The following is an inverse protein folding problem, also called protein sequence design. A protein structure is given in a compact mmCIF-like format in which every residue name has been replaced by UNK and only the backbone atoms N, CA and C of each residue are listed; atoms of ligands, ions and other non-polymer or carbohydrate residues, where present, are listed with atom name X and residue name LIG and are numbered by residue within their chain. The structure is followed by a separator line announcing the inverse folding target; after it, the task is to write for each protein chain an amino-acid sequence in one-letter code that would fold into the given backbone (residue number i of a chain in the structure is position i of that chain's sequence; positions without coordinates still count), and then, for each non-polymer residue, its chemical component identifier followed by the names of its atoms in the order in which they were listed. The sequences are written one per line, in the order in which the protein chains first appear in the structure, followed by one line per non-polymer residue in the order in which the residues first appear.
data_IF_987628843547
#
_entry.id   IF_987628843547
#
_cell.length_a   1.000
_cell.length_b   1.000
_cell.length_c   1.000
_cell.angle_alpha   90.00
_cell.angle_beta   90.00
_cell.angle_gamma   90.00
#
_symmetry.space_group_name_H-M   'P 1'
#
loop_
_entity.id
_entity.type
_entity.pdbx_description
1 polymer ?
#
# COMPACT_ATOMS: atom_id res chain seq x y z
N UNK A 1 -36.28 -48.31 9.40
CA UNK A 1 -35.42 -49.05 9.74
C UNK A 1 -33.93 -48.96 9.76
N UNK A 2 -33.14 -48.52 11.19
CA UNK A 2 -32.65 -49.08 12.19
C UNK A 2 -31.25 -49.72 11.31
N UNK A 3 -29.82 -49.14 12.04
CA UNK A 3 -29.55 -48.46 13.34
C UNK A 3 -27.70 -48.05 12.86
N UNK A 4 -27.52 -47.43 13.00
CA UNK A 4 -26.42 -47.24 14.66
C UNK A 4 -25.60 -47.35 13.97
N UNK A 5 -24.17 -46.14 14.81
CA UNK A 5 -22.97 -46.37 15.47
C UNK A 5 -21.78 -47.20 15.31
N UNK A 6 -20.34 -46.57 15.18
CA UNK A 6 -19.33 -46.45 15.96
C UNK A 6 -18.36 -45.36 15.02
N UNK A 7 -18.41 -44.34 16.06
CA UNK A 7 -17.37 -43.93 17.22
C UNK A 7 -15.54 -44.63 17.09
N UNK A 8 -14.84 -43.49 16.69
CA UNK A 8 -13.38 -43.29 16.79
C UNK A 8 -12.70 -42.47 18.06
N UNK A 9 -12.83 -42.12 19.01
CA UNK A 9 -13.03 -40.69 20.13
C UNK A 9 -11.10 -40.85 19.83
N UNK A 10 -10.12 -39.61 19.47
CA UNK A 10 -9.46 -39.24 20.42
C UNK A 10 -9.28 -37.67 21.07
N UNK A 11 -8.72 -37.99 22.43
CA UNK A 11 -8.98 -36.77 23.13
C UNK A 11 -7.96 -37.19 24.31
N UNK A 12 -6.63 -35.67 24.12
CA UNK A 12 -5.84 -36.01 25.36
C UNK A 12 -4.66 -34.93 24.30
N UNK A 13 -4.24 -34.03 25.25
CA UNK A 13 -4.38 -33.61 26.49
C UNK A 13 -3.62 -31.89 26.54
N UNK A 14 -4.25 -31.20 27.60
CA UNK A 14 -4.22 -29.62 28.01
C UNK A 14 -2.16 -30.04 28.18
N UNK A 15 -2.20 -28.23 27.31
CA UNK A 15 -1.05 -27.92 28.10
C UNK A 15 -1.18 -26.42 28.14
N UNK A 16 -1.92 -25.86 29.57
CA UNK A 16 -2.04 -24.57 29.53
C UNK A 16 -0.86 -23.66 30.22
N UNK A 17 -0.11 -22.78 29.39
CA UNK A 17 0.74 -21.69 29.72
C UNK A 17 0.20 -20.65 29.85
N UNK A 18 0.12 -19.96 31.12
CA UNK A 18 -0.16 -18.53 31.62
C UNK A 18 -0.03 -17.21 31.47
N UNK A 19 -0.47 -16.75 30.75
CA UNK A 19 -0.39 -15.12 30.48
C UNK A 19 -0.06 -14.63 31.58
N UNK A 20 1.06 -14.47 32.17
CA UNK A 20 1.04 -13.30 33.48
C UNK A 20 0.97 -12.12 32.28
N UNK A 21 0.06 -11.21 33.09
CA UNK A 21 0.14 -9.82 33.20
C UNK A 21 0.98 -9.00 34.25
N UNK A 22 2.05 -8.60 33.91
CA UNK A 22 2.87 -7.13 34.63
C UNK A 22 2.39 -5.62 34.57
N UNK A 23 1.83 -4.54 34.88
CA UNK A 23 2.03 -3.75 34.70
C UNK A 23 2.82 -3.21 35.19
N UNK A 24 3.55 -1.79 34.08
CA UNK A 24 4.44 -0.71 34.30
C UNK A 24 4.03 -0.06 35.53
N UNK A 25 5.61 0.48 35.88
CA UNK A 25 5.80 1.48 36.59
C UNK A 25 7.40 2.78 36.39
N UNK A 26 7.05 3.30 36.43
CA UNK A 26 8.16 4.31 35.78
C UNK A 26 9.40 4.23 36.98
N UNK A 27 10.41 4.60 36.78
CA UNK A 27 11.23 5.35 37.57
C UNK A 27 13.00 6.09 36.49
N UNK A 28 12.38 6.94 36.53
CA UNK A 28 13.71 8.42 35.69
C UNK A 28 14.47 7.91 36.39
N UNK A 29 15.85 7.75 36.36
CA UNK A 29 17.20 8.35 36.42
C UNK A 29 18.64 8.57 35.43
N UNK A 30 18.65 9.78 35.04
CA UNK A 30 19.50 10.71 34.32
C UNK A 30 21.39 9.97 34.71
N UNK A 31 21.61 10.25 33.68
CA UNK A 31 23.45 10.04 33.14
C UNK A 31 23.84 8.89 33.54
N UNK A 32 24.59 8.20 31.92
CA UNK A 32 25.91 8.87 31.55
C UNK A 32 26.20 8.39 30.17
N UNK A 33 26.61 9.05 29.40
CA UNK A 33 26.93 8.94 27.94
C UNK A 33 27.71 7.38 27.86
N UNK A 34 27.43 6.70 27.19
CA UNK A 34 28.11 5.51 26.64
C UNK A 34 28.28 5.57 25.20
N UNK A 35 29.82 6.37 24.96
CA UNK A 35 30.29 6.84 23.64
C UNK A 35 30.87 5.33 23.43
N UNK A 36 29.28 4.87 22.18
CA UNK A 36 30.18 4.14 21.41
C UNK A 36 30.91 4.52 20.22
N UNK A 37 32.12 4.40 20.69
CA UNK A 37 33.02 4.24 19.84
C UNK A 37 32.58 3.60 17.82
N UNK A 38 32.19 4.62 17.11
CA UNK A 38 31.71 4.31 15.97
C UNK A 38 33.39 4.01 15.56
N UNK A 39 33.57 2.53 15.00
CA UNK A 39 34.87 1.89 13.95
C UNK A 39 34.28 2.07 13.21
N UNK A 40 34.86 3.78 12.45
CA UNK A 40 34.66 4.11 10.77
C UNK A 40 36.04 2.66 10.40
N UNK A 41 35.75 1.78 10.01
CA UNK A 41 36.40 1.24 8.70
C UNK A 41 36.57 1.93 7.93
N UNK A 42 37.84 2.57 7.86
CA UNK A 42 38.35 3.13 6.92
C UNK A 42 38.75 1.81 5.61
N UNK A 43 38.08 1.84 5.32
CA UNK A 43 38.97 1.08 3.23
C UNK A 43 40.17 0.52 3.42
N UNK A 44 39.82 -1.26 3.28
CA UNK A 44 41.32 -1.47 2.38
C UNK A 44 40.40 -2.23 1.19
N UNK A 45 40.67 -1.83 -0.14
CA UNK A 45 40.43 -1.53 -1.41
C UNK A 45 41.28 -2.71 -1.60
N UNK A 46 40.84 -3.91 -1.13
CA UNK A 46 41.78 -4.94 -1.56
C UNK A 46 41.25 -5.83 -2.79
N UNK A 47 41.61 -5.55 -3.67
CA UNK A 47 41.80 -6.58 -4.78
C UNK A 47 41.71 -7.90 -4.91
N UNK A 48 40.89 -8.57 -4.43
CA UNK A 48 40.92 -10.08 -4.44
C UNK A 48 41.17 -9.99 -6.19
N UNK A 49 42.29 -11.52 -6.57
CA UNK A 49 42.51 -11.71 -7.42
C UNK A 49 41.05 -12.81 -8.03
N UNK A 50 40.86 -12.90 -8.85
CA UNK A 50 39.37 -13.49 -8.87
C UNK A 50 40.00 -14.98 -9.56
N UNK A 51 40.18 -16.03 -8.60
CA UNK A 51 40.56 -17.26 -8.60
C UNK A 51 39.05 -18.45 -8.46
N UNK A 52 38.19 -18.37 -9.53
CA UNK A 52 36.80 -19.34 -9.05
C UNK A 52 35.66 -18.78 -9.06
N UNK A 53 35.36 -17.42 -9.58
CA UNK A 53 34.01 -16.81 -10.00
C UNK A 53 33.79 -17.67 -11.17
N UNK A 54 32.40 -17.88 -11.20
CA UNK A 54 31.69 -18.47 -12.82
C UNK A 54 31.39 -17.20 -13.74
N UNK A 55 32.39 -17.13 -14.60
CA UNK A 55 32.89 -16.07 -15.39
C UNK A 55 31.76 -15.09 -15.55
N UNK A 56 31.52 -13.77 -15.43
CA UNK A 56 30.38 -13.18 -15.30
C UNK A 56 29.92 -12.87 -16.71
N UNK A 57 28.78 -12.35 -16.96
CA UNK A 57 28.35 -12.02 -18.03
C UNK A 57 28.27 -10.80 -18.90
N UNK A 58 28.26 -10.35 -19.90
CA UNK A 58 28.74 -8.91 -20.00
C UNK A 58 27.97 -7.56 -19.56
N UNK A 59 26.76 -7.59 -19.10
CA UNK A 59 26.09 -6.91 -18.69
C UNK A 59 26.58 -6.38 -16.46
N UNK A 60 26.56 -7.83 -16.42
CA UNK A 60 26.99 -8.25 -15.18
C UNK A 60 28.08 -7.54 -14.89
N UNK A 61 29.20 -7.80 -15.40
CA UNK A 61 30.62 -7.32 -15.63
C UNK A 61 30.50 -5.83 -15.51
N UNK A 62 29.70 -5.44 -15.89
CA UNK A 62 30.01 -3.83 -16.21
C UNK A 62 29.59 -3.45 -14.97
N UNK A 63 27.98 -3.76 -13.98
CA UNK A 63 27.73 -3.14 -13.22
C UNK A 63 29.04 -3.79 -12.06
N UNK A 64 29.71 -4.40 -12.37
CA UNK A 64 30.43 -4.74 -11.21
C UNK A 64 31.95 -3.74 -11.34
N UNK A 65 32.12 -3.71 -12.64
CA UNK A 65 32.83 -2.24 -12.96
C UNK A 65 32.47 -1.02 -12.26
N UNK A 66 31.22 -0.53 -12.24
CA UNK A 66 30.82 0.57 -11.98
C UNK A 66 30.92 0.31 -10.28
N UNK A 67 30.37 -0.90 -9.87
CA UNK A 67 30.61 -0.76 -8.52
C UNK A 67 32.26 -0.53 -7.55
N UNK A 68 32.70 -1.38 -8.44
CA UNK A 68 34.20 -1.13 -8.67
C UNK A 68 34.77 0.66 -8.47
N UNK A 69 34.30 1.87 -9.37
CA UNK A 69 33.82 2.85 -9.49
C UNK A 69 33.42 3.76 -8.12
N UNK A 70 32.99 3.04 -7.43
CA UNK A 70 32.31 3.75 -6.05
C UNK A 70 31.02 3.92 -6.66
N UNK A 71 30.06 3.00 -7.55
CA UNK A 71 28.55 3.20 -7.35
C UNK A 71 28.29 2.38 -6.45
N UNK A 72 28.32 2.46 -4.94
CA UNK A 72 27.66 1.44 -4.04
C UNK A 72 26.37 0.86 -3.95
N UNK A 73 25.45 2.10 -4.35
CA UNK A 73 23.98 1.97 -4.66
C UNK A 73 23.40 0.97 -5.72
N UNK A 74 24.65 0.11 -5.88
CA UNK A 74 24.38 -1.19 -6.97
C UNK A 74 24.91 -2.36 -6.64
N UNK A 75 25.26 -2.37 -4.88
CA UNK A 75 25.61 -3.59 -4.48
C UNK A 75 24.65 -4.76 -4.19
N UNK A 76 23.38 -4.22 -4.19
CA UNK A 76 22.20 -5.70 -3.81
C UNK A 76 21.83 -5.78 -5.96
N UNK A 77 22.34 -5.30 -6.66
CA UNK A 77 22.19 -5.82 -7.75
C UNK A 77 23.39 -6.78 -8.44
N UNK A 78 24.58 -6.51 -7.80
CA UNK A 78 25.72 -7.64 -8.02
C UNK A 78 25.63 -8.30 -7.52
N UNK A 79 25.47 -8.49 -6.24
CA UNK A 79 25.07 -9.88 -5.29
C UNK A 79 23.62 -10.41 -5.94
N UNK A 80 23.00 -9.73 -6.49
CA UNK A 80 21.84 -10.37 -6.81
C UNK A 80 22.09 -11.12 -7.98
N UNK A 81 22.85 -10.86 -9.11
CA UNK A 81 23.57 -10.90 -9.98
C UNK A 81 24.32 -12.76 -10.13
N UNK A 82 24.71 -12.48 -8.69
CA UNK A 82 25.86 -13.63 -8.33
C UNK A 82 25.18 -15.01 -8.32
N UNK A 83 24.16 -14.80 -7.39
CA UNK A 83 23.19 -15.50 -6.62
C UNK A 83 22.52 -16.49 -7.62
N UNK A 84 22.56 -16.07 -8.97
CA UNK A 84 21.56 -16.98 -9.70
C UNK A 84 20.27 -17.72 -9.25
N UNK A 85 19.62 -17.17 -8.65
CA UNK A 85 18.23 -17.76 -8.05
C UNK A 85 17.46 -18.49 -9.07
N UNK A 86 17.70 -19.71 -9.18
CA UNK A 86 16.54 -20.52 -9.96
C UNK A 86 15.25 -19.89 -10.48
N UNK A 87 14.66 -19.30 -11.58
CA UNK A 87 13.37 -18.74 -11.60
C UNK A 87 12.23 -20.08 -11.36
N UNK A 88 11.59 -19.13 -10.08
CA UNK A 88 10.58 -19.93 -9.38
C UNK A 88 9.02 -19.92 -9.86
N UNK A 89 9.52 -19.38 -11.03
CA UNK A 89 7.92 -18.93 -11.76
C UNK A 89 7.69 -18.89 -13.52
N UNK A 90 6.89 -18.41 -14.09
CA UNK A 90 6.82 -18.43 -15.54
C UNK A 90 7.50 -17.48 -16.03
N UNK A 91 8.83 -17.55 -16.79
CA UNK A 91 8.96 -16.82 -17.72
C UNK A 91 8.58 -16.55 -18.84
N UNK A 92 7.77 -15.17 -18.84
CA UNK A 92 7.25 -14.73 -19.87
C UNK A 92 7.21 -13.61 -20.58
N UNK A 93 7.90 -13.26 -21.84
CA UNK A 93 8.44 -12.00 -22.69
C UNK A 93 7.21 -11.85 -23.86
N UNK A 94 6.57 -10.88 -24.04
CA UNK A 94 6.20 -11.02 -24.99
C UNK A 94 6.63 -9.97 -26.36
N UNK A 95 6.32 -10.21 -27.36
CA UNK A 95 7.05 -8.87 -28.66
C UNK A 95 5.84 -8.78 -29.13
N UNK A 96 6.00 -6.79 -29.44
CA UNK A 96 5.35 -6.54 -30.36
C UNK A 96 5.98 -5.25 -31.63
N UNK A 97 5.64 -5.60 -32.59
CA UNK A 97 6.18 -4.55 -33.64
C UNK A 97 4.95 -3.92 -34.26
N UNK A 98 5.48 -2.42 -34.85
CA UNK A 98 4.80 -1.68 -34.97
C UNK A 98 5.70 -1.36 -36.64
N UNK A 99 5.27 -1.39 -37.66
CA UNK A 99 6.25 -1.51 -38.86
C UNK A 99 5.89 -0.13 -39.43
N UNK A 100 6.98 0.04 -40.66
CA UNK A 100 6.96 1.10 -41.50
C UNK A 100 5.68 1.64 -41.68
N UNK A 101 5.15 0.48 -42.28
CA UNK A 101 3.94 0.78 -43.04
C UNK A 101 2.20 1.01 -41.70
N UNK A 102 3.17 1.12 -40.61
CA UNK A 102 1.45 0.98 -39.11
C UNK A 102 0.80 -0.40 -39.48
N UNK A 103 1.78 -1.34 -39.81
CA UNK A 103 0.83 -2.98 -39.36
C UNK A 103 1.39 -2.99 -38.00
N UNK A 104 0.63 -3.65 -37.40
CA UNK A 104 0.91 -4.46 -36.11
C UNK A 104 1.58 -5.92 -36.50
N UNK A 105 2.48 -6.29 -35.94
CA UNK A 105 3.21 -7.50 -35.90
C UNK A 105 3.32 -7.95 -34.66
N UNK A 106 2.32 -9.39 -34.23
CA UNK A 106 2.77 -10.01 -32.61
C UNK A 106 3.13 -10.98 -33.00
N UNK A 107 4.62 -11.07 -32.38
CA UNK A 107 5.56 -12.57 -32.29
C UNK A 107 5.15 -13.39 -31.00
N UNK A 108 5.39 -14.39 -31.55
CA UNK A 108 5.09 -15.77 -30.21
C UNK A 108 6.02 -15.11 -29.04
N UNK A 109 5.13 -16.07 -28.05
CA UNK A 109 5.69 -15.34 -26.64
C UNK A 109 7.15 -16.19 -26.26
N UNK A 110 7.99 -15.53 -25.95
CA UNK A 110 9.11 -16.26 -25.29
C UNK A 110 9.31 -16.77 -24.09
N UNK A 111 9.53 -17.80 -24.15
CA UNK A 111 8.85 -18.42 -22.62
C UNK A 111 10.61 -18.99 -21.73
N UNK A 112 11.43 -18.59 -22.44
CA UNK A 112 13.01 -19.23 -21.63
C UNK A 112 13.55 -18.40 -22.18
N UNK A 113 14.98 -17.85 -21.03
CA UNK A 113 15.77 -16.73 -20.97
C UNK A 113 17.06 -17.07 -22.32
N UNK A 114 17.32 -18.21 -23.10
CA UNK A 114 17.62 -18.54 -24.22
C UNK A 114 16.81 -17.97 -25.78
N UNK A 115 15.84 -18.65 -25.17
CA UNK A 115 14.90 -17.65 -26.37
C UNK A 115 15.05 -16.26 -26.84
N UNK A 116 14.79 -15.44 -25.43
CA UNK A 116 15.39 -13.91 -25.47
C UNK A 116 16.73 -13.71 -25.68
N UNK A 117 17.55 -14.17 -25.53
CA UNK A 117 19.08 -13.71 -25.51
C UNK A 117 19.15 -13.89 -27.07
N UNK A 118 18.75 -15.24 -27.90
CA UNK A 118 18.89 -15.23 -29.39
C UNK A 118 18.35 -14.25 -29.79
N UNK A 119 17.29 -13.95 -29.71
CA UNK A 119 15.87 -13.40 -29.67
C UNK A 119 16.22 -11.94 -30.10
N UNK A 120 17.31 -11.33 -28.85
CA UNK A 120 17.82 -9.88 -28.78
C UNK A 120 18.80 -9.57 -29.66
N UNK A 121 19.69 -11.02 -29.98
CA UNK A 121 20.83 -10.75 -30.86
C UNK A 121 20.81 -10.88 -32.50
N UNK A 122 19.86 -11.82 -32.73
CA UNK A 122 19.52 -12.34 -34.11
C UNK A 122 18.66 -11.36 -35.00
N UNK A 123 17.63 -11.01 -34.35
CA UNK A 123 16.99 -9.91 -35.07
C UNK A 123 17.32 -8.13 -35.60
N UNK A 124 17.56 -8.56 -37.13
CA UNK A 124 17.66 -6.83 -37.55
C UNK A 124 16.00 -6.03 -37.67
N UNK A 125 16.22 -4.49 -37.25
CA UNK A 125 15.16 -4.08 -37.11
C UNK A 125 14.80 -3.24 -38.28
N UNK A 126 14.69 -4.13 -39.23
CA UNK A 126 14.58 -3.63 -40.48
C UNK A 126 13.03 -3.31 -40.60
N UNK A 127 12.62 -2.40 -41.23
CA UNK A 127 11.30 -2.55 -41.33
C UNK A 127 10.22 -2.50 -40.37
N UNK A 128 10.94 -1.83 -39.32
CA UNK A 128 10.23 -1.92 -37.85
C UNK A 128 10.88 -0.17 -36.88
N UNK A 129 9.74 0.53 -37.19
CA UNK A 129 9.82 1.70 -36.55
C UNK A 129 9.90 1.78 -34.97
N UNK A 130 8.93 0.71 -34.16
CA UNK A 130 8.57 0.45 -33.09
C UNK A 130 8.72 -1.04 -32.13
N UNK A 131 9.58 -1.02 -31.71
CA UNK A 131 9.72 -2.18 -31.24
C UNK A 131 9.73 -2.59 -29.67
N UNK A 132 7.97 -3.13 -28.88
CA UNK A 132 7.89 -3.32 -27.42
C UNK A 132 8.25 -4.59 -26.81
N UNK A 133 9.02 -4.94 -25.78
CA UNK A 133 9.70 -5.80 -25.29
C UNK A 133 8.59 -6.03 -24.33
N UNK A 134 7.48 -7.05 -23.64
CA UNK A 134 6.88 -7.29 -22.61
C UNK A 134 7.19 -8.15 -21.28
N UNK A 135 7.82 -7.95 -20.63
CA UNK A 135 8.03 -8.77 -19.92
C UNK A 135 7.22 -8.83 -18.22
N UNK A 136 7.01 -9.88 -17.81
CA UNK A 136 5.85 -10.31 -16.68
C UNK A 136 6.71 -11.15 -15.86
N UNK A 137 7.05 -10.74 -14.17
CA UNK A 137 7.68 -11.86 -13.57
C UNK A 137 6.76 -11.13 -12.08
N UNK A 138 7.04 -12.06 -11.14
CA UNK A 138 6.20 -12.23 -9.92
C UNK A 138 6.78 -11.18 -8.89
N UNK A 139 8.21 -11.04 -8.47
CA UNK A 139 8.82 -11.46 -7.48
C UNK A 139 10.10 -10.00 -8.09
N UNK A 140 11.07 -10.57 -8.89
CA UNK A 140 12.04 -10.14 -9.54
C UNK A 140 12.29 -10.49 -10.80
N UNK A 141 13.00 -10.20 -11.79
CA UNK A 141 13.46 -10.72 -12.51
C UNK A 141 14.56 -11.40 -13.05
N UNK A 142 14.71 -12.71 -13.57
CA UNK A 142 15.78 -13.42 -12.73
C UNK A 142 17.00 -12.76 -13.78
N UNK A 143 18.04 -13.24 -13.39
CA UNK A 143 18.86 -12.60 -13.40
C UNK A 143 19.90 -12.94 -15.06
N UNK A 144 18.92 -13.74 -15.83
CA UNK A 144 19.53 -13.97 -17.50
C UNK A 144 18.16 -12.75 -18.06
N UNK A 145 17.35 -12.87 -17.20
CA UNK A 145 16.04 -11.50 -17.95
C UNK A 145 17.20 -10.52 -17.91
N UNK A 146 17.65 -10.19 -16.51
CA UNK A 146 18.78 -8.51 -16.54
C UNK A 146 19.80 -8.80 -17.11
N UNK A 147 20.53 -9.68 -18.15
CA UNK A 147 21.49 -9.65 -18.36
C UNK A 147 21.21 -9.62 -19.86
N UNK A 148 20.35 -10.38 -20.87
CA UNK A 148 20.04 -10.27 -21.60
C UNK A 148 19.46 -8.61 -22.37
N UNK A 149 18.31 -8.11 -21.23
CA UNK A 149 17.66 -7.07 -22.35
C UNK A 149 18.88 -5.99 -21.49
N UNK A 150 19.94 -6.38 -20.34
CA UNK A 150 20.75 -4.99 -20.21
C UNK A 150 21.94 -5.21 -20.58
N UNK A 151 22.23 -6.46 -21.33
CA UNK A 151 23.34 -6.46 -22.24
C UNK A 151 22.98 -6.04 -23.92
N UNK A 152 21.75 -6.36 -24.21
CA UNK A 152 21.37 -6.09 -25.80
C UNK A 152 20.76 -4.41 -25.58
N UNK A 153 20.32 -4.11 -24.62
CA UNK A 153 20.00 -2.35 -24.68
C UNK A 153 20.62 -1.19 -23.99
N UNK A 154 21.71 -1.90 -23.61
CA UNK A 154 22.62 -1.31 -22.97
C UNK A 154 21.77 0.02 -21.34
N UNK A 155 20.64 -0.54 -20.87
CA UNK A 155 20.22 -0.43 -20.04
C UNK A 155 20.94 0.41 -18.57
N UNK A 156 20.09 1.15 -17.82
CA UNK A 156 20.70 1.96 -16.96
C UNK A 156 20.47 0.77 -15.77
N UNK A 157 21.49 0.55 -14.89
CA UNK A 157 21.37 -0.53 -13.73
C UNK A 157 20.49 -0.10 -12.64
N UNK A 158 20.45 0.94 -12.86
CA UNK A 158 19.27 1.77 -11.73
C UNK A 158 17.89 0.97 -12.29
N UNK A 159 17.56 0.82 -13.20
CA UNK A 159 16.42 0.45 -13.61
C UNK A 159 15.83 -0.94 -13.13
N UNK A 160 17.62 -1.92 -13.42
CA UNK A 160 16.82 -3.34 -12.74
C UNK A 160 17.00 -3.62 -10.76
N UNK A 161 17.63 -2.40 -10.24
CA UNK A 161 18.02 -2.23 -8.97
C UNK A 161 16.40 -1.89 -8.06
N UNK A 162 15.48 -1.04 -9.35
CA UNK A 162 13.91 -0.92 -8.69
C UNK A 162 13.20 -2.20 -9.45
N UNK A 163 13.78 -3.40 -10.33
CA UNK A 163 13.34 -4.34 -10.57
C UNK A 163 13.32 -5.55 -9.60
N UNK A 164 14.28 -5.60 -8.85
CA UNK A 164 14.53 -6.27 -7.81
C UNK A 164 13.89 -6.07 -6.43
N UNK A 165 13.70 -4.76 -6.17
CA UNK A 165 13.25 -3.91 -5.00
C UNK A 165 14.47 -4.23 -3.91
N UNK A 166 15.99 -3.76 -4.61
CA UNK A 166 16.51 -3.29 -3.97
C UNK A 166 16.68 -2.26 -2.71
N UNK A 167 17.10 -2.83 -1.11
CA UNK A 167 16.72 -2.15 0.03
C UNK A 167 17.37 -1.12 0.28
N UNK A 168 18.55 -1.00 -0.33
CA UNK A 168 19.48 -0.23 -0.47
C UNK A 168 19.65 1.27 -1.61
N UNK A 169 18.75 1.09 -2.18
CA UNK A 169 18.21 1.75 -3.37
C UNK A 169 17.99 3.06 -3.21
N UNK A 170 18.73 3.93 -2.64
CA UNK A 170 17.78 5.64 -2.31
C UNK A 170 18.50 6.48 -3.31
N UNK A 171 17.14 6.97 -4.07
CA UNK A 171 17.43 8.13 -5.36
C UNK A 171 16.87 9.05 -4.60
N UNK A 172 18.14 10.51 -4.77
CA UNK A 172 17.47 11.57 -4.31
C UNK A 172 16.50 12.07 -5.40
N UNK A 173 15.75 13.40 -5.35
CA UNK A 173 15.14 13.35 -6.43
C UNK A 173 14.98 14.02 -7.29
N UNK A 174 16.40 14.99 -7.64
CA UNK A 174 17.16 15.13 -8.99
C UNK A 174 17.77 13.66 -9.72
N UNK A 175 18.23 12.38 -9.39
CA UNK A 175 18.55 11.11 -9.77
C UNK A 175 16.95 10.68 -10.25
N UNK A 176 16.36 10.54 -9.45
CA UNK A 176 14.86 10.01 -9.97
C UNK A 176 13.87 10.74 -11.16
N UNK A 177 14.09 12.05 -10.93
CA UNK A 177 13.53 13.10 -12.49
C UNK A 177 14.67 12.99 -13.67
N UNK A 178 15.34 12.53 -13.74
CA UNK A 178 16.78 11.98 -14.57
C UNK A 178 16.92 10.93 -14.99
N UNK A 179 16.12 10.08 -14.40
CA UNK A 179 15.79 8.39 -14.53
C UNK A 179 15.45 8.44 -16.52
N UNK A 180 15.90 7.68 -17.34
CA UNK A 180 15.52 7.45 -18.59
C UNK A 180 14.13 6.30 -18.48
N UNK A 181 13.66 6.42 -17.36
CA UNK A 181 12.63 4.99 -17.52
C UNK A 181 11.50 5.62 -16.22
N UNK A 182 10.09 4.54 -16.10
CA UNK A 182 9.28 5.31 -15.19
C UNK A 182 8.70 3.96 -14.65
N UNK A 183 8.36 4.13 -13.50
CA UNK A 183 7.48 3.51 -12.38
C UNK A 183 6.59 3.85 -12.51
N UNK A 184 5.29 2.94 -12.57
CA UNK A 184 3.90 3.03 -12.17
C UNK A 184 3.60 1.89 -11.62
N UNK A 185 3.06 2.48 -10.18
CA UNK A 185 2.08 1.77 -9.06
C UNK A 185 0.88 1.16 -9.54
N UNK A 186 0.54 0.33 -9.61
CA UNK A 186 -1.05 -0.47 -9.64
C UNK A 186 -1.65 -0.77 -8.09
N UNK A 187 -2.56 -0.85 -8.24
CA UNK A 187 -3.43 -1.49 -6.81
C UNK A 187 -4.58 -2.21 -7.83
N UNK A 188 -4.96 -3.49 -6.94
CA UNK A 188 -5.92 -4.03 -7.92
C UNK A 188 -6.65 -4.66 -6.41
N UNK A 189 -8.16 -4.80 -6.44
CA UNK A 189 -9.17 -5.38 -5.56
C UNK A 189 -8.35 -7.22 -5.27
N UNK A 190 -7.85 -7.47 -3.83
CA UNK A 190 -7.71 -9.17 -4.57
C UNK A 190 -8.96 -9.50 -3.91
N UNK A 191 -9.47 -10.52 -4.57
CA UNK A 191 -10.46 -11.09 -4.64
C UNK A 191 -10.48 -12.41 -3.82
N UNK A 192 -8.90 -12.96 -3.46
CA UNK A 192 -8.42 -14.44 -2.75
C UNK A 192 -8.64 -13.88 -1.26
N UNK A 193 -9.17 -12.54 -1.10
CA UNK A 193 -8.96 -12.34 1.03
C UNK A 193 -10.45 -11.87 1.22
N UNK A 194 -10.83 -12.45 2.37
CA UNK A 194 -11.85 -12.27 3.19
C UNK A 194 -12.72 -10.44 3.28
N UNK A 195 -11.38 -9.84 3.35
CA UNK A 195 -11.69 -8.46 3.15
C UNK A 195 -12.30 -7.59 1.76
N UNK A 196 -12.77 -6.69 1.93
CA UNK A 196 -13.47 -6.20 0.52
C UNK A 196 -12.55 -5.22 -0.21
N UNK A 197 -11.57 -4.54 0.74
CA UNK A 197 -10.93 -3.79 0.21
C UNK A 197 -9.36 -3.62 0.34
N UNK A 198 -9.00 -5.27 0.53
CA UNK A 198 -7.52 -5.99 0.54
C UNK A 198 -7.44 -5.42 -1.15
N UNK A 199 -6.19 -4.68 -1.34
CA UNK A 199 -5.80 -4.32 -2.68
C UNK A 199 -4.36 -5.34 -3.27
N UNK A 200 -4.11 -6.22 -3.61
CA UNK A 200 -2.93 -6.76 -4.13
C UNK A 200 -2.13 -5.54 -4.92
N UNK A 201 -0.83 -5.12 -4.93
CA UNK A 201 0.36 -3.93 -5.39
C UNK A 201 0.84 -4.82 -6.16
N UNK A 202 1.52 -4.36 -7.32
CA UNK A 202 2.46 -4.43 -7.97
C UNK A 202 3.10 -3.24 -8.90
N UNK A 203 4.33 -3.02 -9.63
CA UNK A 203 4.36 -1.93 -10.15
C UNK A 203 4.76 -2.58 -11.76
N UNK A 204 4.58 -1.71 -12.66
CA UNK A 204 5.03 -1.35 -13.77
C UNK A 204 6.25 -0.63 -14.29
N UNK A 205 7.40 -0.94 -14.70
CA UNK A 205 8.59 -0.21 -15.26
C UNK A 205 8.84 -0.33 -16.52
N UNK A 206 8.90 1.01 -17.35
CA UNK A 206 8.90 1.16 -18.45
C UNK A 206 9.70 2.11 -18.82
N UNK A 207 11.08 1.53 -19.75
CA UNK A 207 12.18 1.67 -19.94
C UNK A 207 12.17 2.40 -22.18
N UNK A 208 12.52 3.62 -22.46
CA UNK A 208 12.60 3.67 -23.42
C UNK A 208 13.54 4.35 -24.29
N UNK A 209 14.02 3.53 -25.29
CA UNK A 209 15.30 3.96 -25.89
C UNK A 209 15.23 4.30 -27.15
N UNK A 210 15.10 5.42 -28.00
CA UNK A 210 15.38 5.40 -29.27
C UNK A 210 16.50 5.04 -29.97
N UNK A 211 16.02 4.95 -31.19
CA UNK A 211 16.96 4.22 -32.19
C UNK A 211 18.18 4.71 -32.86
N UNK A 212 19.09 4.34 -32.92
CA UNK A 212 20.27 4.84 -33.37
C UNK A 212 20.05 5.77 -34.20
N UNK A 213 19.87 5.80 -35.59
CA UNK A 213 19.03 6.27 -36.51
C UNK A 213 17.76 6.96 -36.32
N UNK A 214 17.54 7.38 -34.95
CA UNK A 214 16.18 7.99 -34.63
C UNK A 214 15.10 7.95 -35.24
N UNK A 215 14.75 7.25 -36.48
CA UNK A 215 13.40 7.23 -36.94
C UNK A 215 12.45 6.30 -36.16
N UNK A 216 13.19 5.42 -35.06
CA UNK A 216 12.02 4.49 -34.44
C UNK A 216 12.52 4.47 -32.95
N UNK A 217 11.85 3.81 -32.04
CA UNK A 217 12.09 3.80 -30.60
C UNK A 217 11.90 2.00 -30.23
N UNK A 218 12.57 1.85 -29.46
CA UNK A 218 12.60 0.59 -28.31
C UNK A 218 11.97 0.32 -26.89
N UNK A 219 10.88 -0.13 -27.03
CA UNK A 219 10.08 0.27 -25.57
C UNK A 219 10.33 -1.18 -24.56
N UNK A 220 10.71 -1.13 -23.43
CA UNK A 220 10.67 -2.26 -22.66
C UNK A 220 9.84 -1.99 -21.16
N UNK A 221 8.97 -3.24 -20.85
CA UNK A 221 8.07 -2.47 -19.96
C UNK A 221 7.77 -3.91 -19.12
N UNK A 222 7.83 -4.05 -17.97
CA UNK A 222 8.44 -5.03 -16.99
C UNK A 222 6.91 -5.08 -15.54
N UNK A 223 6.25 -6.11 -15.72
CA UNK A 223 5.09 -6.41 -15.42
C UNK A 223 5.57 -7.09 -14.01
N UNK A 224 5.43 -6.43 -12.91
CA UNK A 224 5.95 -7.08 -11.33
C UNK A 224 4.93 -8.01 -11.33
N UNK A 225 4.11 -8.76 -12.12
CA UNK A 225 2.48 -9.86 -10.89
C UNK A 225 2.41 -10.17 -12.54
N UNK A 226 2.01 -11.68 -11.89
CA UNK A 226 1.22 -12.71 -12.55
C UNK A 226 -0.53 -12.63 -12.48
N UNK A 227 -1.05 -11.29 -11.79
CA UNK A 227 -2.15 -11.41 -11.28
C UNK A 227 -3.38 -11.31 -12.70
N UNK A 228 -4.45 -12.10 -12.50
CA UNK A 228 -5.46 -12.31 -13.46
C UNK A 228 -6.72 -11.56 -13.45
N UNK A 229 -6.93 -10.76 -14.32
CA UNK A 229 -8.50 -10.13 -13.84
C UNK A 229 -8.90 -10.23 -15.08
N UNK A 230 -10.45 -10.32 -15.12
CA UNK A 230 -11.32 -10.38 -15.96
C UNK A 230 -12.06 -9.10 -16.86
N UNK A 231 -11.03 -8.38 -16.99
CA UNK A 231 -10.97 -6.84 -17.92
C UNK A 231 -11.13 -6.85 -19.13
N UNK A 232 -11.80 -6.13 -19.52
CA UNK A 232 -11.55 -5.77 -21.20
C UNK A 232 -11.08 -4.13 -21.50
N UNK A 233 -10.19 -4.81 -22.43
CA UNK A 233 -9.07 -3.37 -23.18
C UNK A 233 -10.29 -2.15 -23.75
N UNK A 234 -11.24 -2.17 -23.96
CA UNK A 234 -12.69 -1.18 -24.12
C UNK A 234 -11.96 -0.49 -23.34
N UNK A 235 -12.03 -0.60 -21.45
CA UNK A 235 -12.62 0.33 -21.21
C UNK A 235 -11.20 1.85 -20.74
N UNK A 236 -10.16 1.67 -21.66
CA UNK A 236 -9.69 2.80 -21.87
C UNK A 236 -9.92 3.59 -23.18
N UNK A 237 -11.46 3.34 -23.70
CA UNK A 237 -11.64 3.53 -24.93
C UNK A 237 -13.08 4.15 -24.39
N UNK A 238 -13.39 5.52 -25.40
CA UNK A 238 -14.78 6.30 -25.23
C UNK A 238 -15.70 4.90 -25.36
N UNK A 239 -17.17 5.04 -24.80
CA UNK A 239 -18.47 4.18 -24.90
C UNK A 239 -18.90 4.84 -26.66
N UNK A 240 -19.10 3.82 -27.45
CA UNK A 240 -20.06 4.21 -28.17
C UNK A 240 -20.86 5.19 -28.35
N UNK A 241 -21.33 6.19 -29.41
CA UNK A 241 -22.41 7.20 -29.11
C UNK A 241 -23.66 6.42 -28.95
N UNK A 242 -24.44 6.96 -28.59
CA UNK A 242 -26.10 6.73 -28.45
C UNK A 242 -26.80 6.64 -29.53
N UNK A 243 -27.92 5.32 -29.85
CA UNK A 243 -27.77 5.18 -31.12
C UNK A 243 -26.82 4.36 -32.72
N UNK A 244 -25.34 4.19 -32.05
CA UNK A 244 -24.45 3.72 -32.82
C UNK A 244 -24.65 2.33 -32.48
N UNK A 245 -23.91 1.30 -33.99
CA UNK A 245 -23.94 -0.63 -33.71
C UNK A 245 -23.24 -0.71 -32.27
N UNK A 246 -23.58 -1.12 -31.35
CA UNK A 246 -23.15 -1.53 -30.25
C UNK A 246 -22.46 -3.01 -30.56
N UNK A 247 -21.09 -3.39 -29.94
CA UNK A 247 -20.07 -3.89 -30.12
C UNK A 247 -20.45 -5.16 -29.77
N UNK A 248 -19.82 -6.54 -30.29
CA UNK A 248 -20.74 -7.51 -30.03
C UNK A 248 -19.97 -7.79 -28.19
N UNK A 249 -20.71 -8.26 -27.74
CA UNK A 249 -20.80 -9.03 -26.51
C UNK A 249 -19.25 -10.10 -26.08
N UNK A 250 -18.42 -9.88 -25.73
CA UNK A 250 -17.19 -10.48 -25.11
C UNK A 250 -17.24 -11.63 -23.82
N UNK A 251 -17.06 -12.64 -23.87
CA UNK A 251 -16.83 -13.52 -22.65
C UNK A 251 -15.57 -12.72 -22.35
N UNK A 252 -15.61 -12.82 -20.71
CA UNK A 252 -14.17 -11.84 -20.02
C UNK A 252 -13.49 -13.43 -19.10
N UNK A 253 -12.36 -13.42 -20.47
CA UNK A 253 -11.41 -14.57 -19.53
C UNK A 253 -10.41 -13.81 -18.88
N UNK A 254 -10.06 -14.42 -17.09
CA UNK A 254 -8.85 -14.02 -16.86
C UNK A 254 -7.76 -13.37 -17.55
N UNK A 255 -7.36 -12.57 -17.69
CA UNK A 255 -6.24 -12.25 -18.43
C UNK A 255 -4.84 -11.14 -17.48
N UNK A 256 -3.42 -11.53 -17.93
CA UNK A 256 -2.81 -10.80 -17.14
C UNK A 256 -2.66 -9.34 -17.26
N UNK A 257 -1.87 -8.35 -17.14
CA UNK A 257 -1.83 -7.05 -16.86
C UNK A 257 -1.49 -6.69 -18.26
N UNK A 258 -0.06 -7.63 -18.65
CA UNK A 258 0.38 -7.69 -19.97
C UNK A 258 -0.31 -7.85 -21.38
N UNK A 259 -1.52 -9.39 -20.99
CA UNK A 259 -2.15 -9.21 -22.31
C UNK A 259 -3.18 -8.19 -22.01
N UNK A 260 -3.51 -7.67 -21.24
CA UNK A 260 -4.87 -6.49 -21.34
C UNK A 260 -4.30 -5.78 -22.32
N UNK A 261 -2.96 -5.01 -21.57
CA UNK A 261 -2.03 -4.06 -22.72
C UNK A 261 -2.00 -4.54 -24.12
N UNK A 262 -1.71 -6.09 -24.35
CA UNK A 262 -1.32 -6.17 -25.65
C UNK A 262 -2.79 -5.36 -26.76
N UNK A 263 -3.92 -6.44 -26.06
CA UNK A 263 -5.39 -6.38 -26.74
C UNK A 263 -5.93 -4.78 -26.50
N UNK A 264 -4.78 -4.12 -25.59
CA UNK A 264 -5.41 -2.24 -26.46
C UNK A 264 -4.73 -2.13 -27.70
N UNK A 265 -3.93 -2.77 -28.14
CA UNK A 265 -3.31 -2.18 -29.10
C UNK A 265 -4.32 -2.37 -30.40
N UNK A 266 -5.91 -3.13 -30.25
CA UNK A 266 -6.50 -3.18 -31.41
C UNK A 266 -7.65 -1.50 -31.07
N UNK A 267 -7.62 -0.81 -30.20
CA UNK A 267 -7.44 0.70 -30.30
C UNK A 267 -6.73 1.60 -30.61
N UNK A 268 -5.53 1.52 -30.75
CA UNK A 268 -4.55 2.82 -30.53
C UNK A 268 -4.23 2.70 -32.09
N UNK A 269 -4.26 4.10 -31.88
CA UNK A 269 -3.84 4.64 -33.84
C UNK A 269 -1.92 4.29 -33.99
N UNK A 270 -2.20 3.33 -34.10
CA UNK A 270 -0.67 2.66 -34.48
C UNK A 270 0.35 4.05 -35.12
N UNK A 271 -0.07 4.92 -36.08
CA UNK A 271 0.83 5.81 -36.51
C UNK A 271 1.22 6.76 -35.65
N UNK A 272 0.19 7.24 -35.02
CA UNK A 272 0.68 7.90 -33.39
C UNK A 272 1.46 7.17 -32.38
N UNK A 273 0.96 6.16 -32.31
CA UNK A 273 1.98 5.45 -31.25
C UNK A 273 3.70 5.50 -31.72
N UNK A 274 3.92 5.25 -33.44
CA UNK A 274 5.00 5.36 -33.81
C UNK A 274 5.71 6.48 -33.84
N UNK A 275 4.91 8.28 -33.63
CA UNK A 275 5.73 8.93 -33.20
C UNK A 275 6.04 9.20 -31.95
N UNK A 276 4.70 8.88 -30.61
CA UNK A 276 5.34 9.25 -29.47
C UNK A 276 5.37 8.05 -28.47
N UNK A 277 5.99 7.66 -28.23
CA UNK A 277 6.37 7.15 -26.55
C UNK A 277 4.81 7.54 -25.87
N UNK A 278 4.60 7.96 -25.51
CA UNK A 278 3.76 8.68 -24.39
C UNK A 278 2.06 8.34 -24.81
N UNK A 279 2.34 8.45 -26.10
CA UNK A 279 0.85 8.33 -26.84
C UNK A 279 0.58 6.24 -26.53
N UNK A 280 1.88 6.13 -26.86
CA UNK A 280 1.62 4.16 -26.67
C UNK A 280 1.54 3.61 -25.31
N UNK A 281 2.01 4.67 -24.32
CA UNK A 281 1.96 4.38 -22.54
C UNK A 281 0.25 4.62 -22.76
N UNK A 282 -0.20 5.51 -22.94
CA UNK A 282 -1.25 6.20 -22.12
C UNK A 282 -2.54 5.13 -22.06
N UNK A 283 -2.29 3.99 -22.57
CA UNK A 283 -3.70 3.14 -22.42
C UNK A 283 -3.53 2.15 -21.10
N UNK A 284 -1.79 2.15 -21.02
CA UNK A 284 -1.52 1.39 -19.60
C UNK A 284 -1.83 2.31 -18.17
N UNK A 285 -1.80 4.13 -18.86
CA UNK A 285 -2.15 4.83 -17.57
C UNK A 285 -3.46 5.17 -17.61
N UNK A 286 -4.35 4.90 -18.57
CA UNK A 286 -5.98 4.82 -18.11
C UNK A 286 -6.00 3.63 -17.60
N UNK A 287 -5.74 2.39 -17.90
CA UNK A 287 -6.07 1.52 -16.85
C UNK A 287 -5.30 1.46 -15.48
N UNK A 288 -4.29 2.25 -15.39
CA UNK A 288 -3.30 2.05 -13.94
C UNK A 288 -4.81 2.82 -13.22
N UNK A 289 -5.07 4.33 -14.21
CA UNK A 289 -6.63 5.09 -13.45
C UNK A 289 -7.62 4.77 -12.97
N UNK A 290 -8.26 3.55 -13.79
CA UNK A 290 -9.12 2.50 -13.61
C UNK A 290 -9.07 1.99 -12.60
N UNK A 291 -8.03 0.74 -12.51
CA UNK A 291 -7.80 0.27 -11.11
C UNK A 291 -8.06 1.20 -10.07
N UNK A 292 -6.92 2.18 -9.87
CA UNK A 292 -7.25 2.60 -8.55
C UNK A 292 -8.38 3.76 -8.43
N UNK A 293 -9.11 3.59 -9.13
CA UNK A 293 -10.45 4.48 -9.32
C UNK A 293 -11.57 3.86 -8.60
N UNK A 294 -11.23 2.13 -9.20
CA UNK A 294 -12.13 1.10 -9.13
C UNK A 294 -11.38 0.66 -7.30
N UNK A 295 -10.64 0.60 -6.76
CA UNK A 295 -10.15 0.26 -5.36
C UNK A 295 -10.51 1.75 -4.58
N UNK A 296 -10.45 3.05 -4.94
CA UNK A 296 -11.21 3.97 -3.81
C UNK A 296 -12.81 3.71 -3.49
N UNK A 297 -13.47 3.67 -4.93
CA UNK A 297 -14.84 3.81 -4.88
C UNK A 297 -15.32 2.19 -4.05
N UNK A 298 -14.47 1.33 -3.88
CA UNK A 298 -15.05 0.12 -3.01
C UNK A 298 -14.81 0.42 -1.53
N UNK A 299 -13.10 1.00 -1.09
CA UNK A 299 -12.99 1.35 0.03
C UNK A 299 -14.45 2.37 0.64
N UNK A 300 -14.76 3.46 -0.35
CA UNK A 300 -15.36 4.40 0.30
C UNK A 300 -17.17 3.57 0.29
N UNK A 301 -17.18 2.85 -0.56
CA UNK A 301 -18.62 2.03 -0.13
C UNK A 301 -18.72 1.11 0.75
N UNK A 302 -17.43 0.08 1.48
CA UNK A 302 -17.57 -0.41 2.45
C UNK A 302 -17.50 0.38 3.86
N UNK A 303 -16.61 1.48 3.83
CA UNK A 303 -16.86 2.50 5.10
C UNK A 303 -17.94 3.06 4.81
N UNK A 304 -19.22 3.36 4.07
CA UNK A 304 -20.30 3.98 3.85
C UNK A 304 -21.02 2.20 4.68
N UNK A 305 -20.53 1.21 4.38
CA UNK A 305 -21.90 -0.28 5.10
C UNK A 305 -21.64 -0.67 6.30
N UNK A 306 -20.19 -0.08 6.75
CA UNK A 306 -19.87 -0.62 8.14
C UNK A 306 -20.01 0.87 8.74
N UNK A 307 -20.58 1.74 8.80
CA UNK A 307 -20.19 3.04 8.84
C UNK A 307 -19.34 3.72 10.03
N UNK A 308 -18.37 3.30 9.40
CA UNK A 308 -16.65 3.33 10.08
C UNK A 308 -15.53 3.14 9.11
N UNK A 309 -14.16 3.13 9.55
CA UNK A 309 -13.34 2.78 8.74
C UNK A 309 -12.63 1.49 8.40
N UNK A 310 -12.58 0.97 7.25
CA UNK A 310 -12.61 -0.28 6.90
C UNK A 310 -10.91 -0.36 7.39
N UNK A 311 -10.29 -1.41 7.98
CA UNK A 311 -8.84 -2.07 8.57
C UNK A 311 -7.84 -1.81 7.52
N UNK A 312 -7.73 -1.75 6.32
CA UNK A 312 -7.04 -2.62 5.26
C UNK A 312 -5.86 -1.38 4.25
N UNK A 313 -6.45 -0.02 4.46
CA UNK A 313 -6.17 1.00 3.36
C UNK A 313 -4.97 1.82 4.04
N UNK A 314 -3.50 1.81 3.37
CA UNK A 314 -2.33 2.75 3.68
C UNK A 314 -1.69 3.08 2.78
N UNK A 315 -1.49 4.20 2.25
CA UNK A 315 -0.47 4.14 1.00
C UNK A 315 -1.10 4.42 -0.40
N UNK A 316 -2.04 4.41 -0.52
CA UNK A 316 -2.73 4.72 -2.02
C UNK A 316 -2.49 6.06 -2.77
N UNK A 317 -2.45 7.03 -1.84
CA UNK A 317 -2.50 8.25 -2.38
C UNK A 317 -1.08 8.80 -2.59
N UNK A 318 -0.50 8.19 -2.25
CA UNK A 318 1.36 8.18 -2.64
C UNK A 318 1.46 7.64 -4.25
N UNK A 319 1.28 6.50 -4.24
CA UNK A 319 1.10 6.17 -5.61
C UNK A 319 0.45 6.68 -7.00
N UNK A 320 -0.98 7.28 -6.63
CA UNK A 320 -1.54 7.95 -7.46
C UNK A 320 -0.98 9.98 -7.74
N UNK A 321 -0.52 9.69 -6.75
CA UNK A 321 0.24 11.39 -6.70
C UNK A 321 1.38 11.12 -7.84
N UNK A 322 2.15 10.18 -7.74
CA UNK A 322 3.50 9.60 -8.30
C UNK A 322 2.48 9.27 -9.77
N UNK A 323 1.83 8.85 -9.97
CA UNK A 323 0.70 8.32 -11.05
C UNK A 323 0.91 9.78 -11.96
N UNK A 324 0.42 10.69 -11.33
CA UNK A 324 0.13 12.01 -11.46
C UNK A 324 0.88 13.06 -12.51
N UNK A 325 1.79 12.95 -11.24
CA UNK A 325 3.33 13.30 -11.62
C UNK A 325 4.14 13.15 -12.88
N UNK A 326 4.12 11.72 -12.81
CA UNK A 326 4.27 11.34 -14.69
C UNK A 326 3.60 11.75 -15.62
N UNK A 327 2.51 11.78 -15.38
CA UNK A 327 1.83 12.52 -16.82
C UNK A 327 1.27 13.51 -17.00
N UNK A 328 1.89 14.68 -15.80
CA UNK A 328 2.41 15.94 -16.42
C UNK A 328 3.55 16.26 -16.65
N UNK A 329 4.25 15.24 -16.63
CA UNK A 329 5.68 15.32 -17.66
C UNK A 329 5.59 15.12 -18.57
N UNK A 330 4.42 14.29 -19.04
CA UNK A 330 4.19 13.46 -20.85
C UNK A 330 5.23 12.29 -20.31
N UNK A 331 5.82 11.29 -19.31
CA UNK A 331 6.23 10.65 -19.11
C UNK A 331 8.08 10.71 -18.54
N UNK A 332 8.84 9.56 -18.95
CA UNK A 332 10.37 9.96 -18.65
C UNK A 332 10.58 10.98 -19.23
N UNK A 333 12.23 11.75 -19.08
CA UNK A 333 13.09 12.65 -19.49
C UNK A 333 13.52 12.11 -20.90
N UNK A 334 13.60 12.78 -22.20
CA UNK A 334 13.73 12.39 -23.35
C UNK A 334 12.75 11.54 -23.88
N UNK A 335 11.73 11.61 -23.64
CA UNK A 335 10.34 10.95 -24.73
C UNK A 335 9.97 11.82 -25.69
N UNK A 336 9.86 11.21 -27.10
CA UNK A 336 9.86 12.25 -28.18
C UNK A 336 8.38 12.40 -28.27
N UNK A 337 7.88 13.22 -28.92
CA UNK A 337 6.17 13.16 -29.26
C UNK A 337 5.06 14.18 -28.39
N UNK A 338 6.39 14.16 -27.26
CA UNK A 338 4.96 14.72 -26.32
C UNK A 338 4.22 16.08 -26.32
N UNK A 339 5.05 17.12 -27.04
CA UNK A 339 4.31 18.61 -27.80
C UNK A 339 3.64 18.34 -28.83
N UNK A 340 3.38 17.17 -29.51
CA UNK A 340 2.32 17.25 -30.32
C UNK A 340 0.92 17.44 -30.17
N UNK A 341 -0.09 17.55 -30.75
CA UNK A 341 -1.29 18.41 -30.23
C UNK A 341 -2.44 17.16 -29.79
N UNK A 342 -1.94 15.92 -30.55
CA UNK A 342 -2.84 14.59 -29.78
C UNK A 342 -2.13 14.16 -28.22
N UNK A 343 -0.72 14.23 -28.56
CA UNK A 343 -0.16 13.80 -27.38
C UNK A 343 -0.56 14.67 -25.60
N UNK A 344 -0.57 15.79 -26.50
CA UNK A 344 -1.28 16.80 -25.34
C UNK A 344 -2.17 16.78 -25.23
N UNK A 345 -2.97 16.62 -25.82
CA UNK A 345 -4.98 16.45 -25.59
C UNK A 345 -5.10 15.38 -24.67
N UNK A 346 -4.06 13.91 -25.10
CA UNK A 346 -4.39 12.67 -24.25
C UNK A 346 -3.10 12.45 -22.48
N UNK A 347 -2.45 13.90 -22.98
CA UNK A 347 -2.26 14.34 -21.55
C UNK A 347 -2.46 15.25 -20.40
N UNK A 348 -3.50 15.98 -21.31
CA UNK A 348 -4.27 16.94 -20.31
C UNK A 348 -5.67 16.02 -19.82
N UNK A 349 -5.80 15.18 -20.37
CA UNK A 349 -7.67 14.59 -20.10
C UNK A 349 -7.08 13.37 -18.59
N UNK A 350 -5.73 12.46 -18.95
CA UNK A 350 -5.40 11.72 -17.97
C UNK A 350 -5.22 12.93 -16.57
N UNK A 351 -4.40 14.06 -17.21
CA UNK A 351 -4.12 15.00 -15.80
C UNK A 351 -5.40 15.06 -15.46
N UNK A 352 -6.67 15.58 -15.64
CA UNK A 352 -7.56 15.79 -14.88
C UNK A 352 -8.63 14.43 -14.72
N UNK A 353 -8.34 13.44 -15.17
CA UNK A 353 -8.26 11.89 -14.47
C UNK A 353 -7.94 11.92 -13.11
N UNK A 354 -6.22 11.72 -13.39
CA UNK A 354 -5.64 11.30 -11.78
C UNK A 354 -5.67 12.50 -11.00
N UNK A 355 -6.14 14.28 -11.12
CA UNK A 355 -6.59 14.96 -10.28
C UNK A 355 -7.60 15.07 -9.62
N UNK A 356 -8.36 14.51 -10.63
CA UNK A 356 -10.08 14.35 -10.15
C UNK A 356 -9.67 12.62 -8.58
N UNK A 357 -9.18 11.56 -9.19
CA UNK A 357 -9.03 10.21 -8.35
C UNK A 357 -8.08 10.92 -7.08
N UNK A 358 -6.89 11.44 -7.38
CA UNK A 358 -6.41 12.63 -6.43
C UNK A 358 -7.48 13.36 -5.29
N UNK A 359 -8.09 13.88 -5.62
CA UNK A 359 -9.07 14.57 -4.77
C UNK A 359 -10.09 13.97 -4.37
N UNK A 360 -10.79 13.03 -4.88
CA UNK A 360 -11.41 11.69 -4.51
C UNK A 360 -11.20 11.00 -3.21
N UNK A 361 -9.00 10.60 -3.04
CA UNK A 361 -8.70 9.88 -2.41
C UNK A 361 -8.63 11.09 -0.98
N UNK A 362 -8.20 12.21 -1.29
CA UNK A 362 -8.14 13.16 -0.53
C UNK A 362 -9.24 13.33 0.38
N UNK A 363 -10.38 13.33 -0.44
CA UNK A 363 -12.02 13.24 0.61
C UNK A 363 -12.51 12.38 1.48
N UNK A 364 -11.89 11.32 0.70
CA UNK A 364 -12.00 9.71 1.80
C UNK A 364 -11.37 9.69 3.11
N UNK A 365 -9.95 10.52 3.06
CA UNK A 365 -9.03 10.31 3.82
C UNK A 365 -9.37 11.15 4.80
N UNK A 366 -9.89 12.89 4.35
CA UNK A 366 -11.01 13.68 4.81
C UNK A 366 -12.22 13.09 6.25
N UNK A 367 -13.11 12.25 5.32
CA UNK A 367 -13.88 11.81 5.66
C UNK A 367 -13.44 11.21 7.10
N UNK A 368 -12.29 9.51 6.85
CA UNK A 368 -12.05 8.94 7.79
C UNK A 368 -11.31 9.46 8.94
N UNK A 369 -10.73 10.90 8.80
CA UNK A 369 -10.14 11.47 10.03
C UNK A 369 -11.44 11.97 10.74
N UNK A 370 -12.30 12.26 10.44
CA UNK A 370 -13.49 12.95 11.15
C UNK A 370 -14.60 11.87 11.36
N UNK A 371 -14.27 10.39 11.19
CA UNK A 371 -14.99 9.67 11.41
C UNK A 371 -14.05 8.88 12.91
N UNK A 372 -12.66 8.93 12.76
CA UNK A 372 -11.69 8.34 13.87
C UNK A 372 -11.78 9.26 14.67
N UNK A 373 -12.04 10.31 14.47
CA UNK A 373 -11.90 11.81 15.83
C UNK A 373 -13.04 11.63 15.99
N UNK A 374 -14.68 11.33 15.42
CA UNK A 374 -15.94 10.99 16.50
C UNK A 374 -15.52 9.68 17.55
N UNK A 375 -15.04 8.25 16.59
CA UNK A 375 -14.56 7.60 17.62
C UNK A 375 -14.12 7.86 18.66
N UNK A 376 -13.00 8.50 18.38
CA UNK A 376 -12.20 8.48 19.76
C UNK A 376 -13.19 9.25 20.35
N UNK A 377 -13.94 10.40 20.49
CA UNK A 377 -14.54 11.14 21.48
C UNK A 377 -15.75 10.10 21.84
N UNK A 378 -15.95 9.50 21.02
CA UNK A 378 -17.32 8.13 21.74
C UNK A 378 -16.65 7.35 22.66
N UNK A 379 -15.36 7.11 22.35
CA UNK A 379 -14.53 6.07 23.27
C UNK A 379 -14.03 6.93 24.54
N UNK A 380 -13.53 8.27 24.54
CA UNK A 380 -13.22 8.78 25.43
C UNK A 380 -14.53 9.11 26.46
N UNK A 381 -15.67 9.08 25.80
CA UNK A 381 -17.31 10.11 26.91
C UNK A 381 -17.47 8.55 27.25
N UNK A 382 -17.43 7.28 26.73
CA UNK A 382 -17.97 5.84 27.57
C UNK A 382 -16.88 5.48 28.61
N UNK A 383 -15.62 5.80 28.68
CA UNK A 383 -14.49 5.79 29.28
C UNK A 383 -14.97 6.66 30.60
N UNK A 384 -14.98 7.79 30.73
CA UNK A 384 -15.18 8.72 31.31
C UNK A 384 -16.61 8.36 31.86
N UNK A 385 -17.69 8.31 31.24
CA UNK A 385 -19.08 7.64 32.10
C UNK A 385 -18.81 6.33 32.98
N UNK A 386 -17.72 5.17 32.46
CA UNK A 386 -17.44 4.23 33.03
C UNK A 386 -16.92 4.35 34.20
N UNK A 387 -15.50 5.15 33.96
CA UNK A 387 -14.69 5.55 35.47
C UNK A 387 -16.10 6.64 36.03
N UNK A 388 -16.61 7.14 36.02
CA UNK A 388 -17.77 8.12 36.87
C UNK A 388 -18.36 7.17 37.28
N UNK A 389 -19.11 6.32 36.67
CA UNK A 389 -20.31 5.60 37.14
C UNK A 389 -19.07 4.53 37.85
N UNK A 390 -18.10 4.30 38.01
CA UNK A 390 -17.85 3.49 38.99
C UNK A 390 -17.06 3.76 40.19
N UNK A 391 -16.52 5.01 40.11
CA UNK A 391 -16.08 6.13 41.58
C UNK A 391 -17.07 6.57 41.95
N UNK A 392 -18.28 7.01 41.23
CA UNK A 392 -19.28 7.05 42.32
C UNK A 392 -20.05 6.69 42.60
N UNK A 393 -20.38 5.14 42.06
CA UNK A 393 -21.32 4.22 42.63
C UNK A 393 -20.81 3.57 43.27
N UNK A 394 -20.16 2.86 42.21
CA UNK A 394 -19.82 1.62 43.12
C UNK A 394 -18.59 1.62 43.99
N UNK A 395 -18.14 2.57 43.93
CA UNK A 395 -16.46 2.80 44.98
C UNK A 395 -17.33 2.74 46.73
N UNK A 396 -18.03 4.08 46.87
CA UNK A 396 -18.63 4.38 47.84
C UNK A 396 -19.44 2.92 48.87
N UNK A 397 -19.76 1.71 47.45
CA UNK A 397 -20.47 0.83 47.91
C UNK A 397 -19.68 -0.07 48.62
N UNK A 398 -18.78 -0.52 47.22
CA UNK A 398 -17.37 -1.26 47.98
C UNK A 398 -16.73 -1.09 49.59
N UNK A 399 -16.44 0.16 49.68
CA UNK A 399 -15.73 0.67 50.96
C UNK A 399 -16.72 0.31 51.81
N UNK A 400 -17.73 0.71 51.48
CA UNK A 400 -18.88 0.73 53.16
C UNK A 400 -19.08 -1.04 53.22
N UNK A 401 -18.88 -1.88 52.29
CA UNK A 401 -19.09 -3.49 52.25
C UNK A 401 -18.13 -4.11 52.84
N UNK A 402 -17.02 -3.48 52.65
CA UNK A 402 -15.41 -3.33 52.91
C UNK A 402 -15.65 -3.34 54.65
N UNK A 403 -15.76 -2.18 55.05
CA UNK A 403 -15.59 -1.77 56.28
C UNK A 403 -17.08 -2.31 57.13
N UNK A 404 -18.12 -2.79 56.42
CA UNK A 404 -19.05 -3.86 57.57
C UNK A 404 -19.19 -5.04 57.06
N UNK A 405 -18.32 -5.67 56.48
CA UNK A 405 -17.51 -6.89 56.04
C UNK A 405 -16.30 -7.55 56.56
N UNK A 406 -15.31 -6.36 57.51
CA UNK A 406 -14.51 -6.93 58.37
C UNK A 406 -15.28 -7.02 59.28
N UNK A 407 -14.34 -7.84 60.29
CA UNK A 407 -15.09 -8.37 61.62
C UNK A 407 -15.05 -7.55 62.63
N UNK A 408 -15.94 -6.54 62.96
CA UNK A 408 -16.59 -5.64 63.60
C UNK A 408 -16.91 -5.68 64.89
N UNK A 409 -16.43 -6.82 65.37
CA UNK A 409 -16.92 -6.95 67.28
C UNK A 409 -16.32 -6.15 67.98
N UNK A 410 -15.59 -4.79 67.68
CA UNK A 410 -14.53 -4.19 68.55
C UNK A 410 -14.88 -2.34 68.03
N UNK A 411 -15.53 -2.05 67.05
CA UNK A 411 -15.78 -0.50 66.72
C UNK A 411 -16.47 0.03 67.39
N UNK A 412 -17.89 -1.20 67.28
CA UNK A 412 -19.17 -0.36 67.92
C UNK A 412 -19.71 -0.50 69.60
N UNK A 413 -18.88 -0.87 70.05
CA UNK A 413 -18.56 -0.99 71.61
C UNK A 413 -19.39 -1.59 71.98
N UNK A 414 -20.89 -2.73 71.31
CA UNK A 414 -22.05 -3.44 71.88
C UNK A 414 -21.78 -4.36 71.14
N UNK A 415 -22.19 -5.84 71.79
CA UNK A 415 -22.10 -7.27 71.16
C UNK A 415 -23.75 -7.15 70.06
N UNK A 416 -24.04 -6.04 69.70
CA UNK A 416 -25.24 -6.62 68.94
C UNK A 416 -24.55 -5.78 67.52
N UNK A 417 -24.80 -7.02 66.71
CA UNK A 417 -24.63 -6.97 64.90
C UNK A 417 -25.30 -5.76 64.70
N UNK A 418 -24.39 -4.47 63.47
CA UNK A 418 -25.48 -3.64 63.20
C UNK A 418 -26.75 -4.18 62.24
N UNK A 419 -27.84 -3.59 62.52
CA UNK A 419 -28.82 -3.49 62.14
C UNK A 419 -28.70 -3.71 60.48
N UNK A 420 -29.16 -4.41 59.63
CA UNK A 420 -29.24 -4.09 58.15
C UNK A 420 -29.62 -2.87 57.42
N UNK A 421 -30.77 -2.11 58.11
CA UNK A 421 -31.08 -1.10 57.81
C UNK A 421 -29.85 -0.04 57.86
N UNK A 422 -29.06 -0.31 58.69
CA UNK A 422 -28.14 1.27 58.80
C UNK A 422 -27.01 1.01 57.57
N UNK A 423 -26.65 -0.31 57.60
CA UNK A 423 -25.64 -0.38 55.94
C UNK A 423 -26.45 0.03 55.06
N UNK A 424 -27.75 0.44 54.65
CA UNK A 424 -28.32 0.87 53.24
C UNK A 424 -28.51 2.42 53.83
N UNK A 425 -28.94 2.48 55.11
CA UNK A 425 -29.09 4.31 55.06
C UNK A 425 -27.12 5.15 55.12
N UNK A 426 -26.36 3.81 55.48
CA UNK A 426 -24.99 4.31 55.42
C UNK A 426 -24.84 4.55 53.93
N UNK A 427 -24.96 3.64 53.04
CA UNK A 427 -24.30 3.49 51.99
C UNK A 427 -25.82 4.84 51.15
N UNK A 428 -26.45 4.94 51.25
CA UNK A 428 -27.49 5.82 50.70
C UNK A 428 -26.82 7.72 51.28
N UNK A 429 -26.33 7.68 52.38
CA UNK A 429 -25.77 9.07 53.12
C UNK A 429 -24.39 9.29 52.25
N UNK A 430 -23.88 8.62 52.23
CA UNK A 430 -22.44 8.35 51.56
C UNK A 430 -22.58 8.91 49.92
N UNK A 431 -23.37 8.04 48.93
CA UNK A 431 -23.64 8.70 47.58
C UNK A 431 -24.46 9.64 47.62
N UNK A 432 -24.82 10.71 48.74
CA UNK A 432 -25.41 11.56 48.58
C UNK A 432 -24.47 12.74 48.67
N UNK A 433 -23.47 12.40 49.80
CA UNK A 433 -22.08 13.39 49.90
C UNK A 433 -21.57 13.40 48.78
N UNK A 434 -21.05 12.54 47.98
CA UNK A 434 -20.37 12.26 47.06
C UNK A 434 -20.82 12.96 45.46
N UNK A 435 -22.18 12.92 45.85
CA UNK A 435 -22.79 13.40 44.50
C UNK A 435 -22.90 14.67 44.64
N UNK A 436 -22.76 15.36 45.95
CA UNK A 436 -23.03 16.65 46.43
C UNK A 436 -21.35 17.17 46.35
N UNK A 437 -20.31 16.50 46.57
CA UNK A 437 -18.95 17.49 46.48
C UNK A 437 -18.22 17.24 45.06
N UNK A 438 -19.14 16.70 44.30
CA UNK A 438 -18.71 16.62 42.90
C UNK A 438 -19.76 17.96 42.03
N UNK A 439 -20.89 17.78 42.96
CA UNK A 439 -21.53 18.84 41.95
C UNK A 439 -20.99 20.62 42.25
N UNK A 440 -20.83 20.57 43.09
CA UNK A 440 -19.74 21.90 43.92
C UNK A 440 -18.54 21.64 42.93
N UNK A 441 -17.63 20.53 42.91
CA UNK A 441 -16.48 20.79 42.23
C UNK A 441 -16.42 21.15 40.52
N UNK A 442 -17.35 20.30 40.11
CA UNK A 442 -17.63 20.81 38.59
C UNK A 442 -18.27 22.03 38.45
N UNK A 443 -18.70 22.92 39.56
CA UNK A 443 -19.63 24.03 39.79
C UNK A 443 -18.23 25.00 39.61
N UNK A 444 -17.50 24.87 40.68
CA UNK A 444 -16.37 25.81 40.71
C UNK A 444 -15.03 25.49 39.18
N UNK A 445 -15.11 24.18 38.75
CA UNK A 445 -14.23 24.03 37.69
C UNK A 445 -14.89 25.26 36.63
N UNK A 446 -16.22 24.78 36.30
CA UNK A 446 -16.91 25.81 35.46
C UNK A 446 -17.05 27.44 35.17
N UNK A 447 -17.15 28.03 36.62
CA UNK A 447 -16.96 29.08 37.20
C UNK A 447 -15.42 30.00 36.50
N UNK A 448 -14.55 28.58 37.00
CA UNK A 448 -12.89 29.18 36.77
C UNK A 448 -12.50 28.97 34.58
N UNK A 449 -13.38 28.32 34.54
CA UNK A 449 -12.86 28.07 32.77
C UNK A 449 -13.78 28.98 32.00
N UNK A 450 -15.07 29.59 32.08
CA UNK A 450 -15.88 29.77 31.01
C UNK A 450 -16.32 30.80 32.04
N UNK A 451 -16.42 31.47 33.29
CA UNK A 451 -16.59 32.99 33.59
C UNK A 451 -18.28 32.97 34.23
N UNK A 452 -18.68 31.57 33.89
CA UNK A 452 -20.16 31.25 33.97
C UNK A 452 -20.82 30.56 35.12
N UNK A 453 -22.15 30.95 35.63
CA UNK A 453 -22.66 30.34 36.51
C UNK A 453 -23.31 28.76 35.97
N UNK A 454 -22.62 27.64 36.17
CA UNK A 454 -23.64 26.15 35.52
C UNK A 454 -25.10 26.29 36.13
N UNK A 455 -25.78 25.44 34.97
CA UNK A 455 -26.87 25.72 34.97
C UNK A 455 -27.04 24.26 35.80
N UNK A 456 -28.02 23.82 37.24
CA UNK A 456 -28.68 22.78 37.81
C UNK A 456 -29.05 21.74 36.41
N UNK A 457 -29.22 21.67 35.43
CA UNK A 457 -29.67 20.53 34.98
C UNK A 457 -28.03 20.44 33.87
N UNK A 458 -27.27 21.32 34.21
CA UNK A 458 -26.26 21.03 33.38
C UNK A 458 -25.00 20.19 34.66
N UNK A 459 -25.02 20.40 35.55
CA UNK A 459 -24.77 19.72 36.82
C UNK A 459 -25.13 18.90 36.85
N UNK A 460 -26.31 18.04 37.16
CA UNK A 460 -26.78 17.18 37.18
C UNK A 460 -26.47 15.79 35.38
N UNK A 461 -26.54 16.77 34.53
CA UNK A 461 -26.22 15.96 33.53
C UNK A 461 -24.81 15.70 33.28
N UNK A 462 -23.65 15.87 33.79
CA UNK A 462 -22.51 15.97 34.03
C UNK A 462 -22.58 14.64 35.11
N UNK A 463 -22.97 14.87 36.22
CA UNK A 463 -22.77 13.44 37.38
C UNK A 463 -24.04 12.54 36.97
N UNK A 464 -24.61 12.19 35.76
CA UNK A 464 -25.35 11.42 35.25
C UNK A 464 -24.32 10.88 33.55
N UNK A 465 -23.41 11.83 33.16
CA UNK A 465 -22.84 11.12 32.29
C UNK A 465 -23.40 11.39 30.90
N UNK A 466 -24.78 12.05 31.09
CA UNK A 466 -25.16 12.66 30.06
C UNK A 466 -24.86 14.30 29.36
N UNK A 467 -23.94 14.30 28.90
CA UNK A 467 -23.20 15.49 28.69
C UNK A 467 -23.79 16.05 27.12
N UNK A 468 -25.08 16.68 27.41
CA UNK A 468 -25.41 17.59 25.96
C UNK A 468 -25.18 18.81 25.94
N UNK A 469 -24.01 18.79 25.28
CA UNK A 469 -23.71 20.37 24.90
C UNK A 469 -24.28 20.70 23.94
N UNK A 470 -25.29 21.83 23.56
CA UNK A 470 -25.60 22.65 22.72
C UNK A 470 -24.76 23.62 22.62
#
# INVERSE_FOLDING_TARGET
MTNMTNMGYFRGSRGSATKSESNALYSETETEPVRRWRKRAKTAHVLQPEWGQPARKPYHEYVHQLLGAGWANLQDLDEYMSDRPAPTEPFVVSVLDILDDFKLKQWPDLNNEHDLSSFTKDQSREGVNVRLYMAEYSSRPSAGMIEAFGSSFGLDPRFFNWAIDSKNHVFTPAQRHRAPYIRIGFGVLDRMTHSKTDTERFKVLVYIQPDEQGTGWTGIIFFSSHTKIALSPRIVTDPPAFQSALPSPRILEPKSFRELYLESFEFVNLEKAASSPFYTIANLLYLNCFCWSEVITTIREEDQRINGISDTSVEHTEEIKKSLAMVQRGGSLGWRGQDEAHTADIRQRLEEDFKHLVNQTDLLWSARHKMAAISQHKSESRWTSLTNAFTYLFAPITIMSGVYGMNVSEISGSDSNPNIWQFFVAVVAMNVVVLLSLAISNWVHTMRKHGRKAGVREILGFAVGRISTK
#
